data_IF_442378715491
#
_entry.id   IF_442378715491
#
_cell.length_a   1.000
_cell.length_b   1.000
_cell.length_c   1.000
_cell.angle_alpha   90.00
_cell.angle_beta   90.00
_cell.angle_gamma   90.00
#
_symmetry.space_group_name_H-M   'P 1'
#
loop_
_entity.id
_entity.type
_entity.pdbx_description
1 polymer ?
#
# COMPACT_ATOMS: atom_id res chain seq x y z
N UNK A 1 59.39 -47.02 -9.23
CA UNK A 1 58.59 -45.97 -9.48
C UNK A 1 57.13 -46.41 -9.60
N UNK A 2 56.79 -45.36 -8.27
CA UNK A 2 55.53 -45.72 -7.58
C UNK A 2 54.37 -43.74 -7.93
N UNK A 3 54.33 -44.08 -9.44
CA UNK A 3 53.28 -42.63 -9.39
C UNK A 3 51.95 -43.20 -9.65
N UNK A 4 51.74 -44.18 -9.84
CA UNK A 4 50.45 -44.91 -10.45
C UNK A 4 49.01 -44.58 -9.16
N UNK A 5 49.45 -45.11 -7.93
CA UNK A 5 48.54 -44.99 -6.87
C UNK A 5 48.24 -43.57 -6.31
N UNK A 6 48.67 -42.54 -6.52
CA UNK A 6 48.92 -41.01 -6.60
C UNK A 6 47.94 -40.03 -7.07
N UNK A 7 48.11 -40.56 -8.72
CA UNK A 7 47.01 -40.35 -9.67
C UNK A 7 45.53 -40.84 -9.91
N UNK A 8 45.91 -42.23 -9.32
CA UNK A 8 44.42 -42.58 -9.42
C UNK A 8 43.93 -42.70 -8.04
N UNK A 9 43.89 -42.26 -7.10
CA UNK A 9 43.58 -41.43 -5.76
C UNK A 9 42.83 -39.86 -5.91
N UNK A 10 43.52 -39.27 -6.49
CA UNK A 10 43.26 -37.89 -6.94
C UNK A 10 42.09 -38.02 -7.96
N UNK A 11 42.12 -38.94 -9.08
CA UNK A 11 41.21 -38.67 -9.74
C UNK A 11 39.90 -39.83 -9.15
N UNK A 12 40.13 -40.26 -8.28
CA UNK A 12 39.21 -41.06 -7.69
C UNK A 12 38.65 -40.09 -6.57
N UNK A 13 38.66 -39.52 -6.40
CA UNK A 13 37.88 -37.93 -5.46
C UNK A 13 37.44 -37.17 -6.07
N UNK A 14 38.35 -36.43 -7.00
CA UNK A 14 37.80 -35.53 -8.48
C UNK A 14 36.18 -36.34 -9.18
N UNK A 15 35.83 -37.60 -9.26
CA UNK A 15 34.61 -38.67 -9.70
C UNK A 15 33.92 -38.30 -8.43
N UNK A 16 34.09 -38.76 -7.26
CA UNK A 16 33.56 -38.59 -5.99
C UNK A 16 32.74 -37.22 -6.02
N UNK A 17 33.29 -36.37 -6.05
CA UNK A 17 33.12 -34.36 -5.97
C UNK A 17 32.05 -34.69 -7.23
N UNK A 18 32.48 -34.83 -8.18
CA UNK A 18 31.61 -34.42 -9.79
C UNK A 18 30.07 -35.42 -9.35
N UNK A 19 30.54 -36.81 -8.64
CA UNK A 19 29.58 -37.31 -8.13
C UNK A 19 28.04 -36.37 -7.25
N UNK A 20 28.67 -36.60 -6.04
CA UNK A 20 28.36 -35.61 -5.25
C UNK A 20 27.18 -34.08 -5.76
N UNK A 21 28.41 -33.40 -6.34
CA UNK A 21 27.68 -31.96 -6.82
C UNK A 21 26.59 -32.38 -8.21
N UNK A 22 26.96 -33.70 -8.39
CA UNK A 22 25.86 -33.41 -9.60
C UNK A 22 24.34 -34.06 -8.62
N UNK A 23 24.64 -35.08 -7.87
CA UNK A 23 23.53 -35.53 -6.96
C UNK A 23 23.16 -34.14 -6.00
N UNK A 24 23.62 -33.55 -5.58
CA UNK A 24 23.15 -32.00 -4.98
C UNK A 24 22.13 -31.37 -6.31
N UNK A 25 22.84 -31.26 -7.34
CA UNK A 25 21.87 -30.25 -8.34
C UNK A 25 20.93 -31.21 -8.41
N UNK A 26 20.94 -32.52 -8.96
CA UNK A 26 19.55 -33.20 -9.43
C UNK A 26 18.81 -33.36 -8.51
N UNK A 27 19.12 -32.94 -6.63
CA UNK A 27 18.02 -32.95 -5.55
C UNK A 27 17.66 -31.52 -5.51
N UNK A 28 18.54 -30.54 -6.11
CA UNK A 28 17.72 -29.34 -6.03
C UNK A 28 16.83 -28.99 -6.95
N UNK A 29 17.01 -29.57 -8.29
CA UNK A 29 15.96 -29.32 -9.53
C UNK A 29 14.66 -29.70 -8.76
N UNK A 30 14.91 -31.25 -8.05
CA UNK A 30 13.70 -32.06 -8.03
C UNK A 30 12.70 -30.96 -6.97
N UNK A 31 13.24 -30.32 -5.70
CA UNK A 31 12.30 -29.84 -4.88
C UNK A 31 12.59 -28.05 -5.48
N UNK A 32 12.97 -27.47 -6.95
CA UNK A 32 12.58 -26.68 -6.93
C UNK A 32 10.92 -27.33 -8.31
N UNK A 33 11.32 -28.67 -8.47
CA UNK A 33 9.85 -28.94 -9.21
C UNK A 33 8.39 -29.18 -8.18
N UNK A 34 9.03 -29.94 -7.06
CA UNK A 34 8.08 -29.89 -6.36
C UNK A 34 7.52 -28.51 -5.65
N UNK A 35 8.26 -27.50 -5.47
CA UNK A 35 7.56 -26.49 -5.02
C UNK A 35 7.15 -25.59 -5.94
N UNK A 36 7.12 -25.77 -7.38
CA UNK A 36 6.71 -25.61 -8.11
C UNK A 36 5.04 -26.08 -8.21
N UNK A 37 4.73 -27.51 -8.23
CA UNK A 37 4.09 -27.92 -8.61
C UNK A 37 3.25 -27.61 -7.35
N UNK A 38 3.44 -27.68 -5.99
CA UNK A 38 2.68 -27.44 -4.95
C UNK A 38 2.14 -25.88 -5.03
N UNK A 39 3.17 -24.86 -5.40
CA UNK A 39 2.46 -23.79 -5.52
C UNK A 39 1.56 -23.41 -6.50
N UNK A 40 1.25 -24.16 -7.85
CA UNK A 40 0.27 -24.47 -9.02
C UNK A 40 -0.78 -25.00 -8.38
N UNK A 41 -1.10 -26.15 -7.68
CA UNK A 41 -2.25 -26.74 -6.77
C UNK A 41 -2.72 -26.05 -6.01
N UNK A 42 -1.85 -24.94 -4.83
CA UNK A 42 -2.72 -24.10 -4.42
C UNK A 42 -3.23 -22.82 -5.21
N UNK A 43 -2.41 -22.51 -5.92
CA UNK A 43 -3.01 -21.14 -6.77
C UNK A 43 -4.55 -21.86 -7.88
N UNK A 44 -4.44 -23.17 -8.60
CA UNK A 44 -5.26 -23.56 -8.72
C UNK A 44 -6.55 -23.83 -7.76
N UNK A 45 -6.81 -24.09 -6.63
CA UNK A 45 -7.37 -23.96 -5.16
C UNK A 45 -8.15 -22.54 -5.13
N UNK A 46 -7.38 -21.60 -5.06
CA UNK A 46 -7.68 -20.00 -5.04
C UNK A 46 -8.16 -19.43 -6.12
N UNK A 47 -8.10 -20.27 -7.12
CA UNK A 47 -8.75 -19.41 -8.39
C UNK A 47 -9.73 -20.17 -8.70
N UNK A 48 -10.12 -21.69 -8.65
CA UNK A 48 -11.19 -22.40 -8.77
C UNK A 48 -11.97 -22.60 -7.49
N UNK A 49 -11.82 -22.61 -6.41
CA UNK A 49 -12.58 -22.92 -5.10
C UNK A 49 -13.04 -21.45 -4.44
N UNK A 50 -11.94 -20.59 -4.31
CA UNK A 50 -12.33 -19.24 -3.32
C UNK A 50 -12.17 -17.93 -4.05
N UNK A 51 -11.52 -17.89 -5.53
CA UNK A 51 -11.99 -16.30 -5.63
C UNK A 51 -13.09 -16.45 -6.24
N UNK A 52 -14.07 -14.53 -5.89
CA UNK A 52 -14.92 -14.61 -6.47
C UNK A 52 -15.00 -13.19 -7.53
N UNK A 53 -15.58 -13.86 -8.85
CA UNK A 53 -15.45 -13.51 -10.15
C UNK A 53 -13.80 -12.78 -10.39
N UNK A 54 -12.65 -13.56 -10.08
CA UNK A 54 -11.41 -13.55 -9.99
C UNK A 54 -11.00 -12.39 -8.73
N UNK A 55 -11.52 -11.81 -8.07
CA UNK A 55 -10.74 -10.78 -6.94
C UNK A 55 -10.83 -11.88 -5.51
N UNK A 56 -10.01 -11.65 -4.57
CA UNK A 56 -10.50 -12.08 -3.21
C UNK A 56 -10.45 -11.52 -1.79
N UNK A 57 -10.43 -11.99 -0.58
CA UNK A 57 -10.54 -11.01 0.57
C UNK A 57 -9.61 -11.37 1.23
N UNK A 58 -9.28 -11.22 2.92
CA UNK A 58 -8.13 -11.22 3.46
C UNK A 58 -8.01 -12.81 4.21
N UNK A 59 -9.42 -13.34 4.40
CA UNK A 59 -9.55 -14.51 5.38
C UNK A 59 -10.95 -15.38 4.95
N UNK A 60 -10.70 -16.69 5.21
CA UNK A 60 -11.81 -17.34 5.08
C UNK A 60 -11.79 -18.53 5.83
N UNK A 61 -12.89 -18.87 6.35
CA UNK A 61 -12.97 -20.55 7.07
C UNK A 61 -12.74 -21.43 5.85
N UNK A 62 -12.41 -22.48 6.41
CA UNK A 62 -11.97 -23.54 5.65
C UNK A 62 -13.06 -24.26 5.08
N UNK A 63 -14.10 -24.24 5.82
CA UNK A 63 -15.35 -24.30 4.51
C UNK A 63 -15.91 -23.63 3.92
N UNK A 64 -15.00 -22.54 3.43
CA UNK A 64 -15.63 -21.20 3.08
C UNK A 64 -16.65 -20.85 3.11
N UNK A 65 -17.28 -21.17 4.41
CA UNK A 65 -19.16 -20.60 4.91
C UNK A 65 -18.80 -18.88 4.83
N UNK A 66 -17.85 -18.30 5.56
CA UNK A 66 -17.70 -17.15 5.90
C UNK A 66 -16.32 -16.35 5.46
N UNK A 67 -15.71 -14.92 5.17
CA UNK A 67 -14.96 -14.87 4.71
C UNK A 67 -14.71 -12.98 5.06
N UNK A 68 -13.53 -12.53 5.32
CA UNK A 68 -13.50 -11.46 5.89
C UNK A 68 -12.28 -10.64 4.79
N UNK A 69 -12.52 -9.28 4.57
CA UNK A 69 -11.47 -8.55 4.55
C UNK A 69 -10.98 -7.78 6.21
N UNK A 70 -11.06 -6.35 5.56
CA UNK A 70 -10.75 -6.04 7.11
C UNK A 70 -11.94 -6.26 8.39
N UNK A 71 -13.08 -6.03 7.65
CA UNK A 71 -14.88 -6.56 7.85
C UNK A 71 -15.17 -7.72 7.35
N UNK A 72 -16.40 -8.56 8.26
CA UNK A 72 -16.96 -9.32 7.37
C UNK A 72 -17.26 -8.96 6.02
N UNK A 73 -17.66 -9.70 4.99
CA UNK A 73 -17.60 -9.50 3.33
C UNK A 73 -18.79 -11.13 3.07
N UNK A 74 -19.65 -9.82 2.52
CA UNK A 74 -20.99 -11.26 1.87
C UNK A 74 -19.63 -12.18 0.60
N UNK A 75 -20.60 -13.33 -0.10
CA UNK A 75 -19.77 -13.81 -0.57
C UNK A 75 -19.55 -13.36 -2.51
N UNK A 76 -20.33 -12.25 -2.49
CA UNK A 76 -20.60 -11.60 -3.40
C UNK A 76 -19.31 -10.54 -3.61
N UNK A 77 -18.29 -10.27 -2.75
CA UNK A 77 -17.51 -9.11 -2.45
C UNK A 77 -15.98 -9.37 -2.43
N UNK A 78 -15.46 -8.91 -3.22
CA UNK A 78 -13.70 -9.08 -2.92
C UNK A 78 -13.57 -7.72 -1.85
N UNK A 79 -11.88 -7.40 -1.94
CA UNK A 79 -11.19 -6.91 -0.98
C UNK A 79 -10.04 -6.22 -2.11
N UNK A 80 -10.07 -4.68 -2.18
CA UNK A 80 -9.16 -4.15 -2.57
C UNK A 80 -7.57 -3.57 -1.67
N UNK A 81 -7.50 -3.78 -0.80
CA UNK A 81 -6.86 -3.00 -0.08
C UNK A 81 -5.40 -4.65 -0.10
N UNK A 82 -3.97 -4.04 0.53
CA UNK A 82 -3.69 -4.99 0.87
C UNK A 82 -3.78 -6.45 1.37
N UNK A 83 -3.38 -7.55 0.90
CA UNK A 83 -3.77 -8.82 1.51
C UNK A 83 -4.89 -9.29 1.01
N UNK A 84 -5.46 -8.29 0.10
CA UNK A 84 -6.50 -8.40 -1.11
C UNK A 84 -6.47 -8.96 -2.78
N UNK A 85 -7.88 -8.72 -3.60
CA UNK A 85 -7.42 -8.94 -4.58
C UNK A 85 -6.00 -8.14 -5.56
N UNK A 86 -6.12 -6.96 -4.70
CA UNK A 86 -4.00 -6.46 -5.81
C UNK A 86 -2.97 -7.04 -5.06
N UNK A 87 -2.87 -7.41 -3.97
CA UNK A 87 -2.04 -8.36 -3.96
C UNK A 87 -1.90 -9.47 -3.57
N UNK A 88 -3.21 -10.27 -4.36
CA UNK A 88 -3.19 -11.85 -5.10
C UNK A 88 -2.57 -11.78 -6.34
N UNK A 89 -2.94 -10.51 -7.50
CA UNK A 89 -2.70 -10.10 -8.49
C UNK A 89 -1.36 -9.75 -8.87
N UNK A 90 -0.46 -8.87 -7.84
CA UNK A 90 0.62 -9.16 -7.99
C UNK A 90 1.20 -10.34 -7.64
N UNK A 91 1.15 -10.90 -6.71
CA UNK A 91 1.56 -12.83 -5.91
C UNK A 91 1.45 -12.92 -7.71
N UNK A 92 0.57 -13.54 -8.16
CA UNK A 92 0.21 -14.06 -9.40
C UNK A 92 1.46 -13.32 -10.85
N UNK A 93 1.53 -12.44 -10.42
CA UNK A 93 2.63 -11.76 -12.14
C UNK A 93 4.10 -12.61 -11.28
N UNK A 94 4.09 -12.24 -10.37
CA UNK A 94 5.64 -12.42 -9.48
C UNK A 94 6.03 -14.38 -9.75
N UNK A 95 4.76 -15.08 -9.48
CA UNK A 95 4.84 -16.30 -10.04
C UNK A 95 4.90 -16.31 -11.51
N UNK A 96 4.01 -15.98 -12.18
CA UNK A 96 4.34 -16.03 -14.11
C UNK A 96 6.01 -15.69 -14.33
N UNK A 97 6.35 -14.73 -13.66
CA UNK A 97 8.12 -13.90 -14.05
C UNK A 97 8.74 -15.12 -13.22
N UNK A 98 9.09 -15.63 -12.11
CA UNK A 98 10.05 -16.93 -11.97
C UNK A 98 9.68 -17.95 -12.67
N UNK A 99 8.23 -19.13 -12.87
CA UNK A 99 8.24 -19.87 -13.74
C UNK A 99 7.44 -20.10 -15.20
N UNK A 100 7.31 -19.00 -15.62
CA UNK A 100 6.78 -19.14 -16.78
C UNK A 100 5.58 -19.38 -17.40
N UNK A 101 5.07 -19.78 -16.46
CA UNK A 101 3.57 -20.57 -16.54
C UNK A 101 2.56 -19.85 -16.65
N UNK A 102 1.99 -19.88 -17.80
CA UNK A 102 0.54 -18.98 -18.18
C UNK A 102 -0.22 -19.08 -17.54
N UNK A 103 -0.29 -20.15 -16.46
CA UNK A 103 -1.43 -19.81 -15.78
C UNK A 103 -1.69 -18.95 -14.46
N UNK A 104 -0.37 -18.54 -14.07
CA UNK A 104 -0.46 -17.61 -13.25
C UNK A 104 -0.22 -16.31 -13.92
N UNK A 105 -0.35 -16.08 -15.15
CA UNK A 105 -0.82 -14.75 -15.66
C UNK A 105 -2.37 -14.91 -15.82
N UNK A 106 -2.99 -15.87 -16.46
CA UNK A 106 -4.42 -16.07 -16.67
C UNK A 106 -5.33 -15.59 -15.70
N UNK A 107 -4.57 -16.10 -14.08
CA UNK A 107 -4.94 -15.80 -13.04
C UNK A 107 -5.31 -14.48 -12.46
N UNK A 108 -4.02 -13.56 -12.47
CA UNK A 108 -3.90 -12.76 -12.50
C UNK A 108 -4.73 -11.75 -13.60
N UNK A 109 -5.24 -11.98 -14.94
CA UNK A 109 -6.23 -11.40 -15.80
C UNK A 109 -7.37 -11.17 -15.21
N UNK A 110 -7.87 -12.37 -14.35
CA UNK A 110 -9.25 -12.32 -13.95
C UNK A 110 -9.21 -11.43 -12.57
N UNK A 111 -8.22 -11.37 -11.95
CA UNK A 111 -8.07 -10.00 -11.07
C UNK A 111 -8.14 -8.81 -11.66
N UNK A 112 -7.28 -8.62 -12.61
CA UNK A 112 -7.20 -7.50 -12.88
C UNK A 112 -8.99 -6.88 -13.86
N UNK A 113 -9.40 -7.68 -14.36
CA UNK A 113 -10.92 -7.72 -14.69
C UNK A 113 -11.60 -7.77 -14.09
N UNK A 114 -11.18 -8.12 -12.47
CA UNK A 114 -12.53 -7.75 -11.47
C UNK A 114 -11.92 -6.17 -10.82
N UNK A 115 -10.89 -5.79 -10.94
CA UNK A 115 -10.71 -4.27 -10.96
C UNK A 115 -11.21 -3.35 -11.88
N UNK A 116 -11.28 -3.70 -13.25
CA UNK A 116 -11.72 -2.76 -14.29
C UNK A 116 -13.26 -2.91 -14.09
N UNK A 117 -13.92 -4.27 -13.95
CA UNK A 117 -15.20 -3.78 -13.19
C UNK A 117 -15.97 -3.18 -12.56
N UNK A 118 -14.92 -2.89 -11.43
CA UNK A 118 -15.15 -1.98 -10.12
C UNK A 118 -14.87 -0.50 -10.00
N UNK A 119 -13.82 -0.39 -11.13
CA UNK A 119 -13.39 0.82 -11.17
C UNK A 119 -14.70 2.02 -11.31
N UNK A 120 -14.30 2.95 -10.56
CA UNK A 120 -15.58 3.80 -10.50
C UNK A 120 -15.66 5.04 -11.66
N UNK A 121 -16.61 5.32 -12.01
CA UNK A 121 -16.28 6.65 -13.15
C UNK A 121 -15.72 7.67 -12.90
N UNK A 122 -15.21 7.97 -11.58
CA UNK A 122 -13.79 8.82 -11.70
C UNK A 122 -12.74 8.32 -11.87
N UNK A 123 -12.73 6.94 -11.63
CA UNK A 123 -11.48 6.37 -12.45
C UNK A 123 -10.29 5.77 -10.69
N UNK A 124 -11.12 6.13 -9.57
CA UNK A 124 -10.60 5.38 -8.33
C UNK A 124 -11.15 3.95 -7.79
N UNK A 125 -11.36 3.31 -6.48
CA UNK A 125 -11.90 2.70 -6.16
C UNK A 125 -11.92 3.01 -4.38
N UNK A 126 -12.71 1.80 -3.84
CA UNK A 126 -13.10 1.78 -2.86
C UNK A 126 -12.66 0.39 -2.31
N UNK A 127 -12.70 0.91 -0.77
CA UNK A 127 -11.86 -0.63 -0.35
C UNK A 127 -12.43 -2.12 -0.51
N UNK A 128 -13.42 -2.40 -1.21
CA UNK A 128 -14.46 -3.37 -1.46
C UNK A 128 -15.15 -3.22 -2.63
N UNK A 129 -15.75 -4.16 -3.29
CA UNK A 129 -16.13 -4.46 -4.25
C UNK A 129 -17.33 -5.21 -4.34
N UNK A 130 -18.61 -5.16 -4.75
CA UNK A 130 -19.88 -5.93 -4.77
C UNK A 130 -19.88 -6.09 -5.94
N UNK A 131 -19.96 -7.65 -6.15
CA UNK A 131 -20.54 -7.79 -7.43
C UNK A 131 -21.72 -7.89 -7.38
N UNK A 132 -22.71 -7.61 -5.99
CA UNK A 132 -24.44 -7.95 -6.29
C UNK A 132 -24.69 -6.07 -6.30
N UNK A 133 -23.80 -5.61 -6.74
CA UNK A 133 -24.25 -4.01 -7.00
C UNK A 133 -24.49 -3.27 -5.75
N UNK A 134 -24.55 -1.97 -6.20
CA UNK A 134 -24.63 -1.20 -5.29
C UNK A 134 -25.80 -0.60 -4.23
N UNK A 135 -27.15 -1.58 -4.12
CA UNK A 135 -27.63 -1.50 -3.12
C UNK A 135 -27.36 -2.88 -2.41
N UNK A 136 -26.72 -4.16 -2.44
CA UNK A 136 -26.03 -4.91 -1.96
C UNK A 136 -25.11 -4.22 -0.62
N UNK A 137 -24.00 -3.23 -1.65
CA UNK A 137 -23.04 -2.41 -1.39
C UNK A 137 -23.15 -1.77 -0.08
N UNK A 138 -24.61 -0.66 -0.30
CA UNK A 138 -25.29 0.14 0.48
C UNK A 138 -25.63 -0.66 1.79
N UNK A 139 -26.02 -2.07 1.72
CA UNK A 139 -26.86 -2.18 2.88
C UNK A 139 -25.75 -2.93 3.40
N UNK A 140 -24.45 -3.83 3.09
CA UNK A 140 -23.65 -3.67 3.81
C UNK A 140 -22.82 -3.06 4.68
N UNK A 141 -22.92 -1.66 4.43
CA UNK A 141 -22.57 -0.45 5.04
C UNK A 141 -23.34 -0.26 6.17
N UNK A 142 -24.84 -0.32 5.92
CA UNK A 142 -25.93 -0.14 6.87
C UNK A 142 -25.99 -1.42 7.78
N UNK A 143 -24.89 -2.24 7.55
CA UNK A 143 -25.53 -3.22 9.00
C UNK A 143 -24.27 -3.77 9.39
N UNK A 144 -23.09 -4.13 8.61
CA UNK A 144 -21.81 -4.87 8.87
C UNK A 144 -21.08 -3.15 9.34
N UNK A 145 -20.70 -2.64 8.29
CA UNK A 145 -20.05 -1.80 7.75
C UNK A 145 -20.33 -0.73 9.43
N UNK A 146 -21.46 -0.23 9.41
CA UNK A 146 -21.83 0.42 10.59
C UNK A 146 -21.64 0.01 12.04
N UNK A 147 -21.11 -1.02 12.60
CA UNK A 147 -20.56 -1.75 13.30
C UNK A 147 -19.66 -1.92 13.72
N UNK A 148 -19.12 -1.37 12.57
CA UNK A 148 -17.06 -1.46 12.50
C UNK A 148 -16.43 -0.83 13.77
N UNK A 149 -16.34 -1.20 15.23
CA UNK A 149 -15.59 -0.64 16.38
C UNK A 149 -14.05 -0.42 16.06
N UNK A 150 -14.07 0.62 15.96
CA UNK A 150 -12.53 1.73 15.61
C UNK A 150 -12.11 1.45 14.42
N UNK A 151 -12.96 1.24 13.40
CA UNK A 151 -13.15 1.08 11.72
C UNK A 151 -14.10 2.41 11.53
N UNK A 152 -13.94 3.73 11.29
CA UNK A 152 -14.62 4.77 11.34
C UNK A 152 -14.70 4.84 9.97
N UNK A 153 -14.00 4.39 8.80
CA UNK A 153 -13.79 4.81 7.67
C UNK A 153 -14.85 3.86 6.88
N UNK A 154 -15.42 2.59 7.53
CA UNK A 154 -16.17 2.00 7.05
C UNK A 154 -17.97 2.08 7.77
N UNK A 155 -17.72 2.74 8.78
CA UNK A 155 -19.30 3.14 9.24
C UNK A 155 -20.24 4.32 8.32
N UNK A 156 -19.66 4.65 7.57
CA UNK A 156 -20.55 5.37 6.28
C UNK A 156 -20.41 5.10 4.80
N UNK A 157 -21.48 4.94 4.24
CA UNK A 157 -21.05 4.78 2.56
C UNK A 157 -20.65 6.17 2.11
N UNK A 158 -19.71 6.50 1.96
CA UNK A 158 -19.18 7.10 1.34
C UNK A 158 -19.35 7.68 -0.01
N UNK A 159 -19.23 6.46 -1.07
CA UNK A 159 -19.90 6.97 -1.96
C UNK A 159 -18.90 7.69 -3.14
N UNK A 160 -17.75 7.79 -2.84
CA UNK A 160 -16.67 8.16 -3.18
C UNK A 160 -15.36 6.76 -3.48
N UNK A 161 -14.31 7.10 -3.87
CA UNK A 161 -12.96 6.71 -3.79
C UNK A 161 -12.29 7.29 -2.81
N UNK A 162 -10.85 6.25 -2.66
CA UNK A 162 -10.22 6.17 -0.98
C UNK A 162 -8.51 6.18 -1.97
N UNK A 163 -7.53 7.01 -1.18
CA UNK A 163 -6.19 6.17 -1.37
C UNK A 163 -5.82 5.80 -0.04
N UNK A 164 -6.41 5.77 1.07
CA UNK A 164 -6.38 5.13 2.37
C UNK A 164 -5.93 3.57 2.08
N UNK A 165 -4.78 3.10 2.68
CA UNK A 165 -4.26 1.83 2.90
C UNK A 165 -3.53 1.30 1.41
N UNK A 166 -3.36 2.62 0.53
CA UNK A 166 -2.89 2.25 -0.56
C UNK A 166 -4.26 1.79 -1.92
N UNK A 167 -5.32 1.61 -1.55
CA UNK A 167 -6.58 0.97 -2.22
C UNK A 167 -5.69 1.66 -3.81
N UNK A 168 -6.63 2.70 -4.21
CA UNK A 168 -6.46 3.08 -5.96
C UNK A 168 -5.15 3.31 -5.80
N UNK A 169 -3.82 3.87 -5.41
CA UNK A 169 -2.49 3.69 -6.11
C UNK A 169 -2.34 2.31 -6.16
N UNK A 170 -2.60 1.56 -5.87
CA UNK A 170 -1.77 -0.21 -5.42
C UNK A 170 -2.86 -0.28 -6.58
N UNK A 171 -4.12 -0.28 -7.46
CA UNK A 171 -4.98 -1.24 -8.03
C UNK A 171 -4.85 -0.09 -9.65
N UNK A 172 -3.92 1.05 -9.22
CA UNK A 172 -3.62 1.41 -10.51
C UNK A 172 -2.23 1.05 -10.78
N UNK A 173 -1.28 0.45 -10.14
CA UNK A 173 -0.27 -0.04 -10.09
C UNK A 173 0.11 -1.62 -10.71
N UNK A 174 -1.27 -2.18 -10.47
CA UNK A 174 -1.26 -3.57 -10.59
C UNK A 174 -1.54 -3.52 -12.20
N UNK A 175 -2.74 -2.56 -12.45
CA UNK A 175 -3.11 -2.28 -14.05
C UNK A 175 -2.14 -1.91 -14.91
N UNK A 176 -0.64 -1.09 -14.40
CA UNK A 176 -0.19 -0.67 -15.05
C UNK A 176 1.03 -2.25 -15.30
N UNK A 177 1.40 -2.80 -13.96
CA UNK A 177 2.16 -4.01 -14.39
C UNK A 177 1.35 -4.92 -15.83
N UNK A 178 0.21 -5.27 -15.36
CA UNK A 178 -0.72 -6.48 -16.53
C UNK A 178 -0.21 -5.54 -17.77
N UNK A 179 -0.44 -4.19 -17.92
CA UNK A 179 -0.44 -3.51 -19.37
C UNK A 179 1.18 -3.78 -19.81
N UNK A 180 2.09 -3.60 -18.83
CA UNK A 180 3.77 -3.61 -19.26
C UNK A 180 4.01 -4.97 -19.28
N UNK A 181 3.49 -6.07 -19.06
CA UNK A 181 3.68 -7.60 -18.82
C UNK A 181 3.72 -7.58 -20.68
N UNK A 182 2.74 -7.81 -21.33
CA UNK A 182 2.33 -7.97 -22.60
C UNK A 182 2.21 -6.98 -23.64
N UNK A 183 2.41 -5.39 -23.04
CA UNK A 183 1.58 -4.67 -24.00
C UNK A 183 -0.02 -4.54 -24.90
N UNK A 184 -0.74 -5.41 -23.62
CA UNK A 184 -2.00 -5.31 -24.18
C UNK A 184 -3.01 -4.44 -23.73
N UNK A 185 -3.45 -3.50 -25.18
CA UNK A 185 -4.33 -2.38 -25.64
C UNK A 185 -5.42 -2.40 -24.02
N UNK A 186 -5.89 -4.23 -23.82
CA UNK A 186 -7.16 -4.09 -23.35
C UNK A 186 -7.01 -3.19 -21.79
N UNK A 187 -6.20 -2.89 -20.78
CA UNK A 187 -5.88 -2.72 -19.44
C UNK A 187 -5.67 -1.07 -19.46
N UNK A 188 -5.23 -0.54 -21.30
CA UNK A 188 -4.75 0.92 -21.31
C UNK A 188 -6.31 2.02 -20.85
N UNK A 189 -7.33 1.74 -21.22
CA UNK A 189 -8.55 2.49 -20.88
C UNK A 189 -8.63 2.52 -19.43
N UNK A 190 -8.82 1.22 -18.62
CA UNK A 190 -8.36 1.57 -16.89
C UNK A 190 -7.27 2.08 -16.24
N UNK A 191 -6.19 1.61 -17.01
CA UNK A 191 -4.70 2.89 -16.51
C UNK A 191 -5.48 3.93 -17.01
N UNK A 192 -5.59 4.75 -18.34
CA UNK A 192 -5.42 5.93 -18.29
C UNK A 192 -6.38 6.22 -17.51
N UNK A 193 -7.17 6.34 -16.95
CA UNK A 193 -8.55 6.41 -16.23
C UNK A 193 -7.96 6.84 -15.04
N UNK A 194 -7.30 5.76 -13.95
CA UNK A 194 -6.78 5.87 -13.11
C UNK A 194 -5.78 7.00 -12.98
N UNK A 195 -4.92 7.12 -13.54
CA UNK A 195 -3.78 7.77 -14.17
C UNK A 195 -4.63 9.40 -13.80
N UNK A 196 -5.84 9.70 -14.51
CA UNK A 196 -6.71 10.70 -14.54
C UNK A 196 -7.13 11.12 -13.33
N UNK A 197 -7.35 10.03 -12.47
CA UNK A 197 -7.86 10.39 -10.89
C UNK A 197 -7.22 10.64 -10.37
N UNK A 198 -5.51 10.29 -10.12
CA UNK A 198 -4.65 11.04 -9.24
C UNK A 198 -4.31 12.22 -9.93
N UNK A 199 -4.75 12.59 -10.97
CA UNK A 199 -4.48 13.93 -11.72
C UNK A 199 -5.16 15.25 -11.16
N UNK A 200 -6.73 14.50 -11.29
CA UNK A 200 -7.76 15.47 -10.49
C UNK A 200 -8.04 15.75 -9.37
N UNK A 201 -7.70 14.94 -8.88
CA UNK A 201 -7.61 14.96 -7.44
C UNK A 201 -6.74 15.50 -6.45
N UNK A 202 -5.38 15.36 -7.25
CA UNK A 202 -4.32 16.40 -6.75
C UNK A 202 -4.36 17.73 -6.09
N UNK A 203 -4.60 18.36 -4.73
CA UNK A 203 -4.62 20.01 -4.79
C UNK A 203 -3.66 20.52 -5.40
N UNK A 204 -3.86 21.85 -5.89
CA UNK A 204 -2.90 22.66 -6.35
C UNK A 204 -1.35 22.78 -5.99
N UNK A 205 -1.28 22.53 -4.79
CA UNK A 205 -0.38 22.93 -3.65
C UNK A 205 0.40 21.84 -3.75
N UNK A 206 0.08 20.31 -4.46
CA UNK A 206 0.69 19.24 -4.88
C UNK A 206 -0.15 17.72 -3.88
N UNK A 207 -0.08 18.17 -2.51
CA UNK A 207 -1.24 17.25 -1.49
C UNK A 207 -2.48 15.88 -2.46
N UNK A 208 -2.67 15.17 -1.54
CA UNK A 208 -4.00 14.32 -2.11
C UNK A 208 -4.83 14.37 -0.80
N UNK A 209 -6.11 14.81 -1.05
CA UNK A 209 -7.29 14.11 -0.36
C UNK A 209 -7.36 12.29 0.24
N UNK A 210 -7.69 11.84 1.44
CA UNK A 210 -7.56 10.18 1.66
C UNK A 210 -8.78 10.00 0.32
N UNK A 211 -9.90 10.78 0.58
CA UNK A 211 -10.85 10.39 -0.43
C UNK A 211 -11.32 11.29 -1.54
N UNK A 212 -11.97 11.33 -2.72
CA UNK A 212 -12.24 11.74 -4.14
C UNK A 212 -13.40 10.88 -4.71
N UNK A 213 -14.06 11.60 -5.60
CA UNK A 213 -14.42 13.12 -5.05
C UNK A 213 -14.69 13.60 -3.77
N UNK A 214 -14.43 14.90 -3.49
CA UNK A 214 -14.59 15.74 -2.32
C UNK A 214 -16.11 15.70 -1.58
N UNK A 215 -16.12 15.44 -0.35
CA UNK A 215 -17.99 15.61 0.17
C UNK A 215 -17.30 16.06 1.77
N UNK A 216 -18.30 17.20 2.01
CA UNK A 216 -17.95 17.74 2.86
C UNK A 216 -19.68 17.65 3.94
N UNK A 217 -20.42 16.79 3.45
CA UNK A 217 -21.39 16.54 4.09
C UNK A 217 -20.99 15.19 5.78
N UNK A 218 -20.02 14.65 5.71
CA UNK A 218 -19.80 13.75 6.53
C UNK A 218 -19.38 14.91 7.83
N UNK A 219 -19.92 14.97 8.73
CA UNK A 219 -19.21 15.70 9.79
C UNK A 219 -19.78 14.73 10.90
N UNK A 220 -18.32 14.40 11.44
CA UNK A 220 -18.98 13.48 12.78
C UNK A 220 -18.06 13.77 14.05
N UNK A 221 -19.36 14.03 15.27
CA UNK A 221 -19.08 14.99 16.78
C UNK A 221 -18.50 15.86 16.16
N UNK A 222 -18.78 16.84 15.79
CA UNK A 222 -18.81 18.29 15.30
C UNK A 222 -17.64 18.71 14.98
N UNK A 223 -16.74 17.57 14.50
CA UNK A 223 -15.48 17.79 13.54
C UNK A 223 -15.80 17.46 12.14
N UNK A 224 -14.80 18.80 11.05
CA UNK A 224 -14.91 18.48 10.09
C UNK A 224 -14.72 17.03 9.20
N UNK A 225 -15.02 16.99 8.50
CA UNK A 225 -14.88 15.59 7.33
C UNK A 225 -13.58 15.45 7.01
N UNK A 226 -12.30 15.15 7.58
CA UNK A 226 -11.00 14.80 7.66
C UNK A 226 -10.38 14.04 6.32
N UNK A 227 -11.37 13.52 5.55
CA UNK A 227 -11.40 12.67 4.66
C UNK A 227 -10.95 13.90 3.16
N UNK A 228 -11.18 14.58 3.12
CA UNK A 228 -10.80 15.92 2.23
C UNK A 228 -9.32 16.79 2.95
N UNK A 229 -8.62 16.62 4.09
CA UNK A 229 -7.26 16.72 4.27
C UNK A 229 -6.50 16.68 3.57
N UNK A 230 -5.20 17.21 3.19
CA UNK A 230 -4.13 16.49 2.72
C UNK A 230 -3.57 15.58 3.94
N UNK A 231 -3.37 14.57 3.25
CA UNK A 231 -3.19 13.09 4.16
C UNK A 231 -1.58 12.47 3.86
N UNK A 232 -0.80 12.85 4.60
CA UNK A 232 -0.10 11.29 4.61
C UNK A 232 0.20 10.12 5.73
N UNK A 233 -1.39 10.03 6.37
CA UNK A 233 -1.42 8.95 6.69
C UNK A 233 -1.61 7.76 5.90
N UNK A 234 -1.34 6.96 6.31
CA UNK A 234 -1.08 5.42 5.15
C UNK A 234 -0.71 5.83 4.04
N UNK A 235 0.32 6.61 4.08
CA UNK A 235 1.54 6.82 2.49
C UNK A 235 1.02 7.79 1.82
N UNK A 236 -0.70 8.08 1.67
CA UNK A 236 -1.53 8.26 0.65
C UNK A 236 -0.82 9.13 -0.37
N UNK A 237 0.31 10.30 -0.03
CA UNK A 237 1.01 11.25 -0.99
C UNK A 237 2.05 10.78 -1.45
N UNK A 238 2.75 9.72 -0.68
CA UNK A 238 4.26 9.11 -0.86
C UNK A 238 3.22 7.84 -1.87
N UNK A 239 2.42 7.11 -1.99
CA UNK A 239 1.92 6.06 -2.62
C UNK A 239 1.44 6.95 -4.14
N UNK A 240 0.95 8.07 -4.32
CA UNK A 240 0.72 8.63 -5.60
C UNK A 240 1.46 9.36 -6.17
N UNK A 241 2.78 9.89 -5.68
CA UNK A 241 4.20 10.20 -6.40
C UNK A 241 5.10 9.39 -6.78
N UNK A 242 4.68 8.18 -5.82
CA UNK A 242 5.28 6.67 -6.22
C UNK A 242 5.08 6.26 -7.84
N UNK A 243 3.77 6.12 -7.50
CA UNK A 243 2.85 5.57 -9.27
C UNK A 243 2.50 6.17 -10.34
N UNK A 244 3.02 7.79 -9.98
CA UNK A 244 2.95 8.71 -10.93
C UNK A 244 4.17 8.76 -11.54
N UNK A 245 5.72 8.75 -11.18
CA UNK A 245 7.05 8.59 -11.09
C UNK A 245 7.23 6.69 -12.17
N UNK A 246 6.64 5.83 -11.64
CA UNK A 246 6.65 5.16 -12.27
C UNK A 246 5.92 4.72 -13.55
N UNK A 247 4.52 5.52 -13.39
CA UNK A 247 4.02 5.90 -14.86
C UNK A 247 5.21 6.75 -15.73
N UNK A 248 5.48 7.45 -15.48
CA UNK A 248 6.37 8.40 -16.34
C UNK A 248 7.43 7.99 -16.71
N UNK A 249 8.36 7.21 -16.25
CA UNK A 249 9.54 6.39 -16.44
C UNK A 249 9.30 4.90 -17.14
N UNK A 250 7.97 4.64 -17.16
CA UNK A 250 7.40 3.36 -17.79
C UNK A 250 6.59 3.87 -19.12
N UNK A 251 5.62 4.90 -19.18
CA UNK A 251 5.01 5.05 -20.37
C UNK A 251 5.45 6.50 -21.25
N UNK A 252 6.65 6.88 -20.90
CA UNK A 252 6.89 8.31 -21.16
C UNK A 252 6.36 9.68 -21.25
N UNK A 253 4.95 9.47 -20.40
CA UNK A 253 4.30 10.62 -20.32
C UNK A 253 4.72 11.82 -19.65
N UNK A 254 5.52 12.86 -19.85
CA UNK A 254 5.62 13.96 -19.70
C UNK A 254 4.93 15.24 -18.76
N UNK A 255 3.59 15.17 -19.02
CA UNK A 255 2.50 15.74 -18.06
C UNK A 255 2.07 14.92 -17.11
N UNK A 256 3.33 14.38 -16.57
CA UNK A 256 3.09 13.91 -14.75
C UNK A 256 4.29 14.40 -14.73
N UNK A 257 5.07 15.07 -15.23
CA UNK A 257 6.45 15.51 -14.43
C UNK A 257 6.13 16.96 -13.57
N UNK A 258 4.91 17.74 -13.63
CA UNK A 258 4.69 18.80 -13.09
C UNK A 258 3.92 18.20 -11.84
N UNK A 259 3.09 17.45 -11.85
CA UNK A 259 2.07 16.63 -10.55
C UNK A 259 3.53 16.13 -9.67
N UNK A 260 4.14 15.76 -10.26
CA UNK A 260 5.19 14.68 -9.50
C UNK A 260 6.06 15.53 -8.52
N UNK A 261 6.33 16.93 -9.52
CA UNK A 261 7.08 17.70 -8.52
C UNK A 261 6.51 18.45 -7.47
N UNK A 262 4.94 18.70 -7.60
CA UNK A 262 3.95 19.13 -7.27
C UNK A 262 4.04 18.82 -5.58
N UNK A 263 3.96 17.24 -5.85
CA UNK A 263 3.48 16.10 -5.03
C UNK A 263 5.14 15.93 -3.78
N UNK A 264 6.38 16.38 -4.65
CA UNK A 264 7.56 16.14 -3.75
C UNK A 264 7.72 17.36 -2.72
N UNK A 265 7.31 18.66 -3.97
CA UNK A 265 7.45 19.69 -3.07
C UNK A 265 6.47 20.14 -1.91
N UNK A 266 5.45 19.34 -1.91
CA UNK A 266 4.36 19.11 -0.93
C UNK A 266 5.18 18.95 0.70
N UNK A 267 5.86 18.06 0.42
CA UNK A 267 6.97 17.83 1.86
C UNK A 267 7.35 19.03 2.08
N UNK A 268 7.96 19.50 1.61
CA UNK A 268 8.63 20.83 1.94
C UNK A 268 7.79 22.01 2.60
N UNK A 269 6.88 21.99 2.01
CA UNK A 269 5.68 23.17 2.03
C UNK A 269 4.88 22.77 3.82
N UNK A 270 4.59 21.19 4.03
CA UNK A 270 3.98 20.80 4.82
C UNK A 270 4.88 20.99 6.26
N UNK A 271 5.93 20.94 6.05
CA UNK A 271 6.82 20.40 7.21
C UNK A 271 6.83 22.03 8.08
N UNK A 272 6.09 21.56 9.54
CA UNK A 272 6.24 22.48 10.43
C UNK A 272 7.10 23.43 10.82
N UNK A 273 7.50 25.00 11.32
CA UNK A 273 8.45 25.30 11.71
C UNK A 273 9.35 24.46 12.63
N UNK A 274 9.14 23.67 13.52
CA UNK A 274 10.04 23.03 14.39
C UNK A 274 10.61 21.95 14.18
N UNK A 275 10.14 21.57 12.20
CA UNK A 275 11.06 20.24 11.95
C UNK A 275 10.22 19.07 12.01
N UNK A 276 8.87 18.99 12.73
CA UNK A 276 7.91 17.48 12.03
C UNK A 276 6.77 18.16 10.91
N UNK A 277 6.18 16.74 11.24
CA UNK A 277 5.35 16.73 10.40
C UNK A 277 3.99 15.70 11.49
N UNK A 278 2.79 16.26 10.91
CA UNK A 278 1.65 15.58 11.24
C UNK A 278 1.52 14.45 10.23
N UNK A 279 0.30 13.83 10.65
CA UNK A 279 -0.28 12.90 9.69
C UNK A 279 -1.44 13.52 8.32
N UNK A 280 -2.10 14.58 8.98
CA UNK A 280 -2.85 15.03 8.27
C UNK A 280 -2.92 17.17 8.02
N UNK A 281 -3.16 17.66 7.67
CA UNK A 281 -3.19 19.26 7.23
C UNK A 281 -4.46 19.42 6.97
N UNK A 282 -4.99 20.43 7.49
CA UNK A 282 -6.32 21.16 6.95
C UNK A 282 -5.70 22.16 5.82
N UNK A 283 -6.84 22.81 5.12
CA UNK A 283 -6.58 23.15 3.83
C UNK A 283 -5.89 24.77 4.00
N UNK A 284 -5.81 25.13 5.03
CA UNK A 284 -5.03 25.77 5.93
C UNK A 284 -3.43 25.75 6.48
N UNK A 285 -3.11 24.31 5.65
CA UNK A 285 -1.48 23.56 6.17
C UNK A 285 -1.36 23.59 7.76
N UNK A 286 -2.28 23.67 8.59
CA UNK A 286 -1.95 23.31 10.03
C UNK A 286 -2.23 21.79 10.36
N UNK A 287 -1.63 20.96 10.47
CA UNK A 287 -1.61 19.86 11.13
C UNK A 287 -2.76 19.54 12.11
N UNK A 288 -3.43 18.33 11.78
CA UNK A 288 -4.85 17.90 12.16
C UNK A 288 -5.22 16.33 12.40
N UNK A 289 -5.86 16.52 13.14
CA UNK A 289 -6.36 14.96 13.54
C UNK A 289 -7.13 14.47 12.37
N UNK A 290 -7.86 13.27 12.71
CA UNK A 290 -8.56 12.28 12.01
C UNK A 290 -9.84 11.57 12.65
N UNK A 291 -9.55 10.49 12.76
CA UNK A 291 -10.65 9.85 13.63
C UNK A 291 -10.31 10.07 15.06
N UNK A 292 -11.26 9.59 15.88
CA UNK A 292 -11.47 10.15 16.83
C UNK A 292 -10.97 10.01 18.18
N UNK A 293 -9.76 9.25 17.63
CA UNK A 293 -8.84 9.00 18.78
C UNK A 293 -7.46 9.12 17.95
N UNK A 294 -7.28 10.20 17.05
CA UNK A 294 -6.45 10.29 16.50
C UNK A 294 -6.01 12.11 16.69
N UNK A 295 -5.09 12.82 17.55
CA UNK A 295 -5.47 14.10 17.81
C UNK A 295 -4.83 15.09 16.61
N UNK A 296 -4.92 16.27 16.94
CA UNK A 296 -4.35 17.15 15.89
C UNK A 296 -2.79 17.21 16.75
N UNK A 297 -1.46 16.57 15.77
CA UNK A 297 -0.04 16.31 16.74
C UNK A 297 0.50 16.43 15.47
N UNK A 298 2.07 16.48 15.54
CA UNK A 298 3.03 15.96 15.04
C UNK A 298 3.29 14.16 15.38
N UNK A 299 3.60 13.68 14.39
CA UNK A 299 3.89 12.45 14.71
C UNK A 299 5.57 11.69 14.25
N UNK A 300 6.42 11.37 15.32
CA UNK A 300 8.00 11.15 15.00
C UNK A 300 7.87 9.98 13.71
N UNK A 301 6.39 9.11 13.69
CA UNK A 301 6.52 7.92 12.55
C UNK A 301 6.34 9.24 10.88
N UNK A 302 5.93 9.96 11.03
CA UNK A 302 5.53 11.00 9.57
C UNK A 302 7.35 11.69 9.53
N UNK A 303 7.29 12.23 10.41
CA UNK A 303 9.12 13.15 10.49
C UNK A 303 9.77 12.20 10.16
N UNK A 304 10.18 11.37 10.70
CA UNK A 304 11.07 10.01 10.20
C UNK A 304 11.42 9.78 8.91
N UNK A 305 9.37 9.28 8.14
CA UNK A 305 9.74 8.84 7.24
C UNK A 305 9.52 9.87 6.19
N UNK A 306 8.99 11.31 6.45
CA UNK A 306 9.01 11.99 5.33
C UNK A 306 10.46 12.77 5.05
N UNK A 307 11.26 12.80 6.63
CA UNK A 307 12.59 13.11 6.08
C UNK A 307 13.75 12.18 5.14
N UNK A 308 12.99 10.94 5.50
CA UNK A 308 13.77 9.83 4.12
C UNK A 308 13.52 9.40 2.93
N UNK A 309 12.08 10.54 3.05
CA UNK A 309 11.39 11.34 1.66
C UNK A 309 12.27 12.22 0.96
N UNK A 310 12.55 12.86 1.50
CA UNK A 310 13.21 14.14 1.19
C UNK A 310 14.61 13.77 0.30
N UNK A 311 15.00 13.13 1.80
CA UNK A 311 16.75 12.38 1.15
C UNK A 311 16.66 11.51 -0.43
N UNK A 312 15.42 10.79 -0.03
CA UNK A 312 14.92 10.12 -2.06
C UNK A 312 15.04 11.34 -3.03
N UNK A 313 14.06 12.03 -2.56
CA UNK A 313 13.54 12.93 -3.55
C UNK A 313 15.00 14.09 -4.36
N UNK A 314 15.97 14.00 -3.00
CA UNK A 314 17.20 14.67 -3.12
C UNK A 314 18.13 13.72 -4.67
N UNK A 315 18.16 12.22 -4.35
CA UNK A 315 18.52 11.15 -4.97
C UNK A 315 17.98 11.44 -6.45
N UNK A 316 16.58 11.24 -6.93
CA UNK A 316 15.74 11.53 -7.91
C UNK A 316 16.69 12.66 -8.97
N UNK A 317 16.37 14.46 -8.25
CA UNK A 317 16.47 15.44 -9.08
C UNK A 317 17.58 16.34 -8.76
N UNK A 318 18.74 15.54 -7.63
CA UNK A 318 19.70 16.34 -7.24
C UNK A 318 19.37 18.13 -6.90
N UNK A 319 18.33 17.89 -6.32
CA UNK A 319 18.07 19.21 -5.47
C UNK A 319 18.06 19.45 -4.51
N UNK A 320 19.06 20.62 -3.80
CA UNK A 320 19.27 20.63 -2.45
C UNK A 320 18.54 21.12 -1.69
N UNK A 321 17.50 21.25 -1.73
CA UNK A 321 16.43 22.19 -1.31
C UNK A 321 15.33 20.88 -0.35
N UNK A 322 15.90 19.64 -0.69
CA UNK A 322 14.74 18.45 -0.12
C UNK A 322 16.01 18.26 0.90
N UNK A 323 17.48 18.59 1.12
CA UNK A 323 18.21 18.32 2.05
C UNK A 323 18.41 19.47 2.95
N UNK A 324 18.31 20.48 2.96
CA UNK A 324 18.48 21.72 3.15
C UNK A 324 17.23 21.52 5.02
N UNK A 325 16.02 20.48 4.91
CA UNK A 325 15.31 21.02 6.48
C UNK A 325 15.01 19.36 6.84
N UNK A 326 16.37 18.25 6.59
CA UNK A 326 16.45 16.69 6.56
C UNK A 326 16.89 17.30 8.62
N UNK A 327 18.13 18.06 8.59
CA UNK A 327 18.59 18.83 9.92
C UNK A 327 17.19 18.47 10.93
N UNK A 328 16.45 19.58 10.56
CA UNK A 328 15.48 19.93 11.43
C UNK A 328 14.57 18.91 11.72
N UNK A 329 14.17 17.95 10.95
CA UNK A 329 13.61 17.06 11.53
C UNK A 329 14.29 15.96 12.47
N UNK A 330 15.74 16.09 11.73
CA UNK A 330 16.66 15.02 13.40
C UNK A 330 16.17 15.89 14.10
N UNK A 331 17.00 17.23 14.87
CA UNK A 331 16.92 17.54 15.81
C UNK A 331 15.66 17.80 16.57
N UNK A 332 14.44 17.87 15.81
CA UNK A 332 12.72 17.48 16.48
C UNK A 332 12.87 16.30 17.06
N UNK A 333 13.52 15.20 16.54
CA UNK A 333 12.97 13.49 16.66
C UNK A 333 13.91 13.48 18.14
N UNK A 334 15.18 13.77 18.36
CA UNK A 334 16.33 14.02 18.90
C UNK A 334 15.60 14.79 20.41
N UNK A 335 15.19 16.01 20.37
CA UNK A 335 14.20 16.46 21.33
C UNK A 335 13.05 15.32 22.14
N UNK A 336 12.13 15.20 21.36
CA UNK A 336 10.91 14.30 22.02
C UNK A 336 11.55 12.78 21.66
N UNK A 337 12.60 12.28 21.93
CA UNK A 337 13.09 11.09 22.47
C UNK A 337 12.53 10.71 23.65
N UNK A 338 11.94 9.04 23.89
CA UNK A 338 11.43 9.21 25.47
C UNK A 338 12.82 8.67 26.49
N UNK A 339 12.76 9.27 27.57
CA UNK A 339 13.87 8.91 28.61
C UNK A 339 13.90 7.40 28.73
N UNK A 340 14.64 6.76 29.03
CA UNK A 340 15.26 5.03 28.72
C UNK A 340 14.22 4.30 29.54
N UNK A 341 13.99 4.58 30.82
CA UNK A 341 12.79 4.01 31.57
C UNK A 341 11.56 4.35 30.92
N UNK A 342 11.31 5.36 29.97
CA UNK A 342 9.37 5.03 29.27
C UNK A 342 9.85 4.54 28.41
N UNK A 343 10.89 3.25 27.98
CA UNK A 343 11.11 2.70 26.62
C UNK A 343 11.08 1.34 27.10
N UNK A 344 9.97 0.66 26.23
CA UNK A 344 9.87 -1.02 26.55
C UNK A 344 10.95 -1.61 25.55
N UNK A 345 11.91 -2.02 26.83
CA UNK A 345 12.88 -2.54 26.04
C UNK A 345 13.54 -2.28 24.91
N UNK A 346 13.89 -1.27 25.12
CA UNK A 346 14.26 -0.28 24.06
C UNK A 346 13.96 0.17 22.83
N UNK A 347 12.52 -0.54 23.08
CA UNK A 347 11.58 -0.24 21.60
C UNK A 347 10.54 1.12 22.21
N UNK A 348 10.41 1.35 20.58
CA UNK A 348 9.13 2.63 20.91
C UNK A 348 10.15 3.80 21.56
N UNK A 349 10.88 4.35 21.07
CA UNK A 349 11.86 5.22 21.55
C UNK A 349 11.29 6.50 21.78
N UNK A 350 10.24 7.09 20.92
CA UNK A 350 9.08 8.02 20.96
C UNK A 350 8.09 8.04 21.25
N UNK A 351 6.85 8.98 21.46
CA UNK A 351 5.40 8.90 21.85
C UNK A 351 4.82 9.00 20.30
N UNK A 352 3.68 8.41 20.42
CA UNK A 352 2.97 7.89 19.22
C UNK A 352 2.89 9.49 18.50
N UNK A 353 2.09 10.67 19.53
CA UNK A 353 1.67 12.20 19.16
C UNK A 353 3.06 12.86 20.12
N UNK A 354 2.58 13.86 19.59
CA UNK A 354 3.14 15.16 20.41
C UNK A 354 2.52 16.44 20.00
N UNK A 355 1.85 17.17 20.81
CA UNK A 355 1.23 18.17 20.69
C UNK A 355 1.44 18.95 20.16
N UNK A 356 0.71 19.93 19.14
CA UNK A 356 1.59 20.70 17.87
C UNK A 356 1.56 22.22 18.70
N UNK A 357 0.70 22.60 19.92
CA UNK A 357 0.89 23.96 20.22
C UNK A 357 1.75 23.56 22.08
N UNK A 358 2.03 22.49 22.34
CA UNK A 358 2.87 22.42 23.96
C UNK A 358 4.26 21.76 23.07
N UNK A 359 4.35 20.87 21.81
CA UNK A 359 5.66 20.35 22.35
C UNK A 359 5.53 19.26 23.08
N UNK A 360 4.29 18.23 23.95
CA UNK A 360 4.85 17.00 24.58
C UNK A 360 3.65 16.37 23.89
N UNK A 361 4.65 15.23 24.53
CA UNK A 361 3.94 14.13 24.94
C UNK A 361 2.52 13.93 24.72
N UNK A 362 1.87 13.12 23.66
CA UNK A 362 0.69 12.58 24.16
C UNK A 362 -0.04 11.44 23.82
N UNK A 363 -0.76 11.02 24.44
CA UNK A 363 -1.22 9.69 24.89
C UNK A 363 -2.42 9.76 24.53
N UNK A 364 -3.54 8.81 23.87
CA UNK A 364 -4.62 8.53 23.35
C UNK A 364 -4.87 7.25 23.58
N UNK A 365 -6.17 7.13 24.18
CA UNK A 365 -6.75 5.85 24.08
C UNK A 365 -8.27 5.66 23.93
N UNK A 366 -8.79 4.47 23.11
CA UNK A 366 -9.75 4.17 22.30
C UNK A 366 -11.15 3.61 23.20
N UNK A 367 -11.36 5.01 24.61
CA UNK A 367 -12.22 4.66 25.64
C UNK A 367 -13.18 6.00 25.34
N UNK A 368 -13.74 5.76 24.48
CA UNK A 368 -14.65 6.94 23.87
C UNK A 368 -14.29 8.01 23.16
N UNK A 369 -13.86 8.28 22.33
CA UNK A 369 -13.56 9.70 21.93
C UNK A 369 -11.87 10.12 22.19
N UNK A 370 -11.10 11.10 21.36
CA UNK A 370 -9.95 11.46 21.49
C UNK A 370 -9.79 11.98 23.15
N UNK A 371 -9.74 10.85 23.89
CA UNK A 371 -9.01 11.19 25.06
C UNK A 371 -7.76 11.72 25.32
N UNK A 372 -6.82 12.39 25.81
CA UNK A 372 -5.87 12.84 25.92
C UNK A 372 -5.06 12.91 26.75
#
# INVERSE_FOLDING_TARGET
>A
PIPTIRAARKTFLWLIMILLSAQAFAQKDKLVQQAEQTMLNATKFMVENVSTNGGYVWYYLPDLSRRWGEMEAYKTMIWIQDGGTVSVGHMLLDAYHVTGNEYYYQAAEKAATALIWGQSNEGGWNYLIDFAGDRSLKTWYNTIGKNGWRLEEFQHYYGNDTYDDDVSSDAARFLLRMYLEKLDPKYKPALDKAIGFLLKSQYPIGGWPQRYPLRYDFNKAGHPDYTSYYTFNDDVIWENVNFLIQCYMTLGDERLLDPINRGMNFYLLSQGGNGAWGQQYNMQLKAAGARTYEPDAYLPKYTYGNAMLLIKFYQYTGDRRYLARVPDAIAWLEKNRLPADKTLNGRYTHPAFVDVATDKPVYVHRKGSNVI
#
